data_IF_033066593239
#
_entry.id   IF_033066593239
#
_cell.length_a   1.000
_cell.length_b   1.000
_cell.length_c   1.000
_cell.angle_alpha   90.00
_cell.angle_beta   90.00
_cell.angle_gamma   90.00
#
_symmetry.space_group_name_H-M   'P 1'
#
loop_
_entity.id
_entity.type
_entity.pdbx_description
1 polymer ?
#
# COMPACT_ATOMS: atom_id res chain seq x y z
N UNK A 1 7.29 -19.11 -8.56
CA UNK A 1 6.64 -19.02 -7.06
C UNK A 1 6.53 -17.50 -7.39
N UNK A 2 5.75 -17.13 -6.62
CA UNK A 2 5.20 -15.93 -6.78
C UNK A 2 5.27 -15.28 -5.17
N UNK A 3 5.67 -14.16 -5.30
CA UNK A 3 6.11 -13.13 -3.79
C UNK A 3 5.51 -12.01 -3.89
N UNK A 4 4.94 -11.39 -2.65
CA UNK A 4 4.25 -10.00 -2.62
C UNK A 4 4.56 -9.59 -1.39
N UNK A 5 4.00 -7.97 -1.01
CA UNK A 5 4.28 -7.36 -0.08
C UNK A 5 3.05 -7.23 0.78
N UNK A 6 2.80 -6.77 1.94
CA UNK A 6 1.74 -6.91 2.47
C UNK A 6 1.57 -5.44 3.31
N UNK A 7 1.39 -4.49 3.55
CA UNK A 7 1.55 -3.21 3.28
C UNK A 7 0.06 -2.77 5.14
N UNK A 8 0.87 -2.52 6.00
CA UNK A 8 -0.36 -1.58 6.79
C UNK A 8 -0.11 0.06 6.22
N UNK A 9 -1.47 0.70 5.96
CA UNK A 9 -1.06 2.28 5.64
C UNK A 9 -1.35 2.99 6.77
N UNK A 10 -0.44 2.72 7.77
CA UNK A 10 -0.51 3.96 8.45
C UNK A 10 0.93 4.92 8.79
N UNK A 11 1.10 5.94 9.65
CA UNK A 11 1.31 6.58 10.10
C UNK A 11 2.27 7.05 8.68
N UNK A 12 3.94 7.00 8.05
CA UNK A 12 4.30 7.50 6.85
C UNK A 12 3.78 7.13 5.88
N UNK A 13 3.33 5.78 6.03
CA UNK A 13 2.11 4.79 4.68
C UNK A 13 1.03 5.17 4.37
N UNK A 14 0.59 6.13 5.79
CA UNK A 14 -0.81 7.00 5.27
C UNK A 14 -0.86 8.45 4.20
N UNK A 15 0.43 8.29 3.48
CA UNK A 15 0.37 9.41 2.71
C UNK A 15 0.15 8.18 1.52
N UNK A 16 -0.83 8.17 0.67
CA UNK A 16 -1.06 7.65 -0.50
C UNK A 16 -0.49 8.24 -1.60
N UNK A 17 0.80 9.21 -1.66
CA UNK A 17 2.37 8.99 -2.51
C UNK A 17 3.36 8.33 -2.06
N UNK A 18 3.40 8.05 -0.97
CA UNK A 18 4.13 6.98 -0.16
C UNK A 18 3.86 5.49 -0.79
N UNK A 19 2.36 5.39 -0.59
CA UNK A 19 1.84 3.74 -1.46
C UNK A 19 2.21 3.25 -2.65
N UNK A 20 1.79 4.68 -3.58
CA UNK A 20 2.11 4.90 -5.05
C UNK A 20 3.44 4.24 -5.63
N UNK A 21 4.63 5.51 -4.84
CA UNK A 21 6.19 5.16 -4.93
C UNK A 21 6.37 3.87 -4.87
N UNK A 22 5.94 2.96 -3.33
CA UNK A 22 6.12 1.64 -2.92
C UNK A 22 5.22 0.57 -4.09
N UNK A 23 4.42 0.53 -4.52
CA UNK A 23 3.38 0.02 -5.66
C UNK A 23 4.44 -0.15 -6.78
N UNK A 24 4.83 1.12 -7.51
CA UNK A 24 5.56 1.31 -8.29
C UNK A 24 7.31 0.63 -7.93
N UNK A 25 7.81 1.17 -7.20
CA UNK A 25 9.23 0.27 -6.88
C UNK A 25 9.19 -1.21 -6.83
N UNK A 26 7.92 -1.96 -6.25
CA UNK A 26 8.24 -3.32 -6.07
C UNK A 26 8.00 -3.98 -7.47
N UNK A 27 6.66 -3.02 -8.01
CA UNK A 27 6.66 -3.84 -9.90
C UNK A 27 7.83 -3.90 -10.80
N UNK A 28 8.35 -2.71 -10.39
CA UNK A 28 10.15 -2.35 -11.14
C UNK A 28 11.17 -3.39 -10.69
N UNK A 29 11.18 -3.87 -9.56
CA UNK A 29 11.76 -4.94 -8.39
C UNK A 29 11.13 -6.69 -8.59
N UNK A 30 10.29 -6.93 -9.39
CA UNK A 30 9.72 -8.04 -10.08
C UNK A 30 8.91 -8.43 -8.77
N UNK A 31 8.33 -7.43 -8.37
CA UNK A 31 7.17 -8.41 -7.35
C UNK A 31 5.80 -8.81 -7.61
N UNK A 32 5.22 -9.48 -7.65
CA UNK A 32 3.88 -10.19 -8.32
C UNK A 32 2.75 -9.24 -7.58
N UNK A 33 2.42 -9.24 -6.09
CA UNK A 33 1.80 -8.32 -5.66
C UNK A 33 2.10 -7.40 -4.80
N UNK A 34 1.12 -6.71 -4.19
CA UNK A 34 1.48 -5.49 -3.19
C UNK A 34 -0.06 -5.39 -2.36
N UNK A 35 -0.07 -6.12 -1.41
CA UNK A 35 -1.60 -6.26 -0.45
C UNK A 35 -1.88 -5.11 0.55
N UNK A 36 -2.62 -4.04 0.64
CA UNK A 36 -2.86 -2.85 1.65
C UNK A 36 -4.04 -3.55 2.61
N UNK A 37 -3.99 -3.08 3.55
CA UNK A 37 -4.57 -3.56 4.81
C UNK A 37 -5.76 -2.19 4.80
N UNK A 38 -7.38 -3.05 5.18
CA UNK A 38 -8.15 -1.80 5.28
C UNK A 38 -8.98 -2.52 6.65
N UNK A 39 -8.24 -1.83 7.77
CA UNK A 39 -8.44 -1.52 9.07
C UNK A 39 -8.28 -0.26 9.63
N UNK A 40 -9.50 0.26 10.03
CA UNK A 40 -9.92 1.50 10.29
C UNK A 40 -8.97 1.63 12.22
N UNK A 41 -9.59 0.47 13.07
CA UNK A 41 -9.34 0.66 14.53
C UNK A 41 -7.99 0.27 14.90
N UNK A 42 -6.95 1.41 15.49
CA UNK A 42 -6.09 0.96 16.15
C UNK A 42 -5.97 1.19 17.56
N UNK A 43 -4.75 1.00 17.88
CA UNK A 43 -4.88 1.35 19.75
C UNK A 43 -4.14 2.59 19.95
N UNK A 44 -4.76 3.08 21.49
CA UNK A 44 -4.42 4.38 21.55
C UNK A 44 -3.00 5.17 20.88
N UNK A 45 -1.89 4.32 21.56
CA UNK A 45 -0.31 4.37 21.53
C UNK A 45 0.06 4.15 20.01
N UNK A 46 -0.43 3.54 18.62
CA UNK A 46 -0.24 3.25 17.70
C UNK A 46 -0.56 4.79 16.86
N UNK A 47 0.35 5.05 15.70
CA UNK A 47 0.30 5.99 14.88
C UNK A 47 -1.34 5.94 14.07
N UNK A 48 -2.43 6.72 14.44
CA UNK A 48 -3.54 6.59 14.21
C UNK A 48 -3.96 7.26 12.52
N UNK A 49 -3.15 8.17 12.11
CA UNK A 49 -3.31 8.70 10.64
C UNK A 49 -3.52 7.25 9.51
N UNK A 50 -4.16 6.93 9.07
CA UNK A 50 -4.55 5.82 7.87
C UNK A 50 -4.53 6.52 6.71
N UNK A 51 -4.32 5.64 5.60
CA UNK A 51 -4.70 5.74 4.26
C UNK A 51 -6.29 5.24 3.76
N UNK A 52 -6.93 5.43 3.21
CA UNK A 52 -8.33 4.91 2.68
C UNK A 52 -7.98 4.10 2.01
N UNK A 53 -7.84 2.47 2.27
CA UNK A 53 -7.44 1.10 1.57
C UNK A 53 -7.57 1.39 0.12
N UNK A 54 -8.84 1.65 -0.36
CA UNK A 54 -9.54 1.62 -1.84
C UNK A 54 -8.91 2.80 -2.68
N UNK A 55 -8.90 3.82 -2.33
CA UNK A 55 -8.19 5.04 -2.57
C UNK A 55 -7.08 5.11 -2.90
N UNK A 56 -5.98 4.83 -2.28
CA UNK A 56 -4.74 3.94 -2.17
C UNK A 56 -4.33 2.90 -3.07
N UNK A 57 -5.14 1.61 -3.42
CA UNK A 57 -5.38 0.87 -4.18
C UNK A 57 -5.49 1.24 -5.71
N UNK A 58 -6.55 2.14 -5.65
CA UNK A 58 -6.85 2.64 -6.83
C UNK A 58 -5.70 3.80 -7.50
N UNK A 59 -5.20 4.39 -6.86
CA UNK A 59 -4.21 5.36 -7.32
C UNK A 59 -2.70 4.37 -7.62
N UNK A 60 -2.34 3.30 -6.54
CA UNK A 60 -1.64 2.66 -7.02
C UNK A 60 -1.54 1.90 -8.20
N UNK A 61 -2.94 1.05 -8.70
CA UNK A 61 -3.27 0.88 -9.89
C UNK A 61 -3.20 1.45 -11.28
N UNK A 62 -3.58 2.88 -11.02
CA UNK A 62 -3.07 3.92 -11.77
C UNK A 62 -1.44 3.88 -12.57
N UNK A 63 -1.03 3.67 -11.63
CA UNK A 63 0.53 3.99 -11.26
C UNK A 63 1.25 2.97 -12.22
N UNK A 64 0.53 1.41 -11.80
CA UNK A 64 1.43 0.11 -12.21
C UNK A 64 0.45 -0.51 -13.34
N UNK A 65 1.12 -1.76 -14.07
CA UNK A 65 0.93 -2.44 -15.08
C UNK A 65 0.54 -3.83 -14.93
N UNK A 66 1.60 -4.47 -13.99
CA UNK A 66 1.19 -5.78 -13.77
C UNK A 66 1.09 -6.14 -12.37
N UNK A 67 2.11 -5.74 -11.48
CA UNK A 67 1.45 -6.13 -10.13
C UNK A 67 0.00 -6.04 -9.67
N UNK A 68 0.13 -6.66 -8.86
CA UNK A 68 -1.75 -7.20 -8.89
C UNK A 68 -1.82 -6.41 -7.19
#
# INVERSE_FOLDING_TARGET
MKHALTIPPYGELSDPAALVELAVAAEQSGWDAVFVWDHVLRRPDDPQEAADAWVAMAAMAVATERVR
#
